data_IF_445899981946
#
_entry.id   IF_445899981946
#
_cell.length_a   1.000
_cell.length_b   1.000
_cell.length_c   1.000
_cell.angle_alpha   90.00
_cell.angle_beta   90.00
_cell.angle_gamma   90.00
#
_symmetry.space_group_name_H-M   'P 1'
#
loop_
_entity.id
_entity.type
_entity.pdbx_description
1 polymer ?
#
# COMPACT_ATOMS: atom_id res chain seq x y z
N UNK A 1 25.52 -12.10 -7.76
CA UNK A 1 24.59 -11.36 -7.33
C UNK A 1 24.83 -9.56 -7.92
N UNK A 2 25.44 -8.91 -8.48
CA UNK A 2 25.56 -7.82 -8.82
C UNK A 2 24.91 -7.18 -10.54
N UNK A 3 24.31 -9.00 -11.11
CA UNK A 3 23.28 -8.50 -12.55
C UNK A 3 21.67 -7.79 -11.74
N UNK A 4 21.22 -8.73 -11.08
CA UNK A 4 20.28 -8.99 -10.07
C UNK A 4 19.87 -7.26 -9.66
N UNK A 5 20.74 -6.74 -8.24
CA UNK A 5 20.45 -5.67 -7.86
C UNK A 5 20.51 -4.60 -8.88
N UNK A 6 21.48 -4.54 -9.90
CA UNK A 6 21.57 -3.73 -11.22
C UNK A 6 19.79 -3.44 -11.59
N UNK A 7 19.24 -4.77 -11.95
CA UNK A 7 18.12 -4.52 -12.48
C UNK A 7 17.21 -4.18 -11.62
N UNK A 8 17.14 -4.51 -10.42
CA UNK A 8 16.34 -3.77 -9.56
C UNK A 8 16.41 -2.82 -9.18
N UNK A 9 17.37 -2.32 -9.43
CA UNK A 9 17.88 -0.43 -9.72
C UNK A 9 17.30 0.03 -10.51
N UNK A 10 17.61 -0.31 -12.12
CA UNK A 10 17.20 0.15 -13.43
C UNK A 10 15.61 0.03 -13.15
N UNK A 11 14.93 -1.15 -12.61
CA UNK A 11 13.27 -0.89 -12.84
C UNK A 11 12.69 -0.46 -11.67
N UNK A 12 13.54 -0.03 -10.51
CA UNK A 12 12.72 1.49 -9.81
C UNK A 12 13.12 2.24 -10.56
N UNK A 13 14.48 3.08 -11.26
CA UNK A 13 15.01 3.72 -11.87
C UNK A 13 13.38 4.48 -13.10
N UNK A 14 13.26 3.33 -13.50
CA UNK A 14 12.25 3.30 -14.99
C UNK A 14 11.09 3.68 -14.23
N UNK A 15 10.57 3.03 -13.08
CA UNK A 15 9.23 3.77 -12.27
C UNK A 15 8.87 5.09 -11.87
N UNK A 16 10.36 5.21 -11.07
CA UNK A 16 10.19 6.49 -10.77
C UNK A 16 10.36 7.75 -12.26
N UNK A 17 11.10 7.50 -13.43
CA UNK A 17 11.02 8.25 -14.49
C UNK A 17 9.59 8.60 -14.87
N UNK A 18 8.59 7.86 -14.75
CA UNK A 18 7.63 7.33 -15.39
C UNK A 18 6.68 8.41 -14.11
N UNK A 19 7.30 9.33 -13.24
CA UNK A 19 6.52 10.35 -12.18
C UNK A 19 6.84 11.82 -12.51
N UNK A 20 7.42 11.94 -12.92
CA UNK A 20 8.02 13.32 -13.45
C UNK A 20 6.88 14.01 -14.51
N UNK A 21 6.61 13.33 -14.99
CA UNK A 21 5.36 13.85 -16.38
C UNK A 21 4.28 13.95 -15.85
N UNK A 22 3.99 13.61 -14.69
CA UNK A 22 2.48 13.32 -13.91
C UNK A 22 2.10 14.88 -13.39
N UNK A 23 3.07 15.57 -12.85
CA UNK A 23 3.00 16.41 -11.90
C UNK A 23 3.00 17.73 -12.71
N UNK A 24 2.82 17.63 -14.10
CA UNK A 24 3.05 19.27 -14.83
C UNK A 24 2.12 19.66 -15.59
N UNK A 25 1.21 18.43 -16.01
CA UNK A 25 -0.01 18.74 -16.44
C UNK A 25 -1.51 19.00 -15.61
N UNK A 26 -1.79 20.07 -15.46
CA UNK A 26 -2.96 20.26 -15.09
C UNK A 26 -4.12 19.49 -14.59
N UNK A 27 -4.59 18.78 -13.99
CA UNK A 27 -5.39 17.85 -14.06
C UNK A 27 -6.44 18.79 -13.60
N UNK A 28 -7.72 18.52 -14.10
CA UNK A 28 -9.34 18.95 -14.15
C UNK A 28 -9.58 17.72 -13.34
N UNK A 29 -9.03 17.54 -12.40
CA UNK A 29 -10.18 16.02 -11.28
C UNK A 29 -10.03 17.53 -9.91
N UNK A 30 -11.67 17.29 -9.22
CA UNK A 30 -12.00 17.92 -8.75
C UNK A 30 -11.20 17.89 -7.25
N UNK A 31 -10.96 19.07 -6.82
CA UNK A 31 -10.16 19.23 -6.04
C UNK A 31 -9.64 17.84 -4.98
N UNK A 32 -8.64 17.00 -4.81
CA UNK A 32 -8.04 16.75 -3.78
C UNK A 32 -8.27 17.85 -2.50
N UNK A 33 -8.06 18.08 -1.55
CA UNK A 33 -7.46 18.99 -0.47
C UNK A 33 -6.10 18.12 -0.66
N UNK A 34 -5.55 19.91 -1.25
CA UNK A 34 -3.85 20.01 -1.73
C UNK A 34 -3.44 19.93 -0.21
N UNK A 35 -2.39 18.42 0.01
CA UNK A 35 -2.07 18.17 1.15
C UNK A 35 -1.57 19.14 1.58
N UNK A 36 -1.16 19.48 2.62
CA UNK A 36 -0.34 21.02 3.74
C UNK A 36 1.06 20.31 3.82
N UNK A 37 1.90 19.13 2.90
CA UNK A 37 2.83 18.66 3.13
C UNK A 37 4.21 19.27 3.73
N UNK A 38 4.09 19.29 4.66
CA UNK A 38 5.45 20.03 5.23
C UNK A 38 6.63 19.33 5.03
N UNK A 39 6.62 18.07 4.05
CA UNK A 39 8.04 17.31 3.95
C UNK A 39 7.53 16.89 2.20
N UNK A 40 8.70 17.09 1.21
CA UNK A 40 8.47 16.44 0.34
C UNK A 40 9.61 15.44 -0.13
N UNK A 41 9.64 14.84 -0.77
CA UNK A 41 10.51 13.86 -1.49
C UNK A 41 11.42 14.69 -3.08
N UNK A 42 10.93 15.54 -3.53
CA UNK A 42 11.09 16.33 -4.63
C UNK A 42 12.87 16.19 -4.75
N UNK A 43 13.49 16.93 -3.76
CA UNK A 43 14.82 17.30 -3.97
C UNK A 43 16.03 15.77 -3.81
N UNK A 44 15.13 14.61 -3.37
CA UNK A 44 15.99 13.75 -2.82
C UNK A 44 15.66 12.77 -4.65
N UNK A 45 14.28 12.75 -4.62
CA UNK A 45 13.72 12.21 -6.41
C UNK A 45 14.31 12.66 -7.65
N UNK A 46 14.88 13.95 -7.37
CA UNK A 46 15.56 14.91 -8.05
C UNK A 46 16.61 13.77 -8.91
N UNK A 47 16.29 13.92 -10.44
CA UNK A 47 17.08 12.86 -11.45
C UNK A 47 18.22 12.38 -11.39
N UNK A 48 19.30 13.76 -11.10
CA UNK A 48 20.38 13.70 -10.95
C UNK A 48 20.84 13.18 -9.48
N UNK A 49 19.86 13.75 -8.53
CA UNK A 49 20.25 12.93 -6.80
C UNK A 49 20.19 11.09 -6.97
N UNK A 50 18.88 11.24 -7.41
CA UNK A 50 18.30 9.84 -7.23
C UNK A 50 19.35 8.61 -7.94
N UNK A 51 20.11 9.41 -9.31
CA UNK A 51 21.10 8.75 -9.71
C UNK A 51 22.23 8.28 -9.64
N UNK A 52 22.25 8.84 -8.24
CA UNK A 52 23.38 8.44 -7.43
C UNK A 52 23.83 7.58 -6.50
N UNK A 53 22.54 7.01 -6.05
CA UNK A 53 22.65 5.91 -5.45
C UNK A 53 22.67 4.86 -5.73
N UNK A 54 23.48 4.25 -4.87
CA UNK A 54 24.28 3.17 -5.40
C UNK A 54 23.27 1.26 -5.70
N UNK A 55 22.61 1.78 -3.46
CA UNK A 55 21.75 0.83 -3.30
C UNK A 55 20.57 1.24 -2.65
N UNK A 56 20.03 -0.10 -2.92
CA UNK A 56 18.19 0.19 -1.83
C UNK A 56 18.62 0.70 -0.45
N UNK A 57 19.71 0.20 -0.41
CA UNK A 57 19.67 1.04 1.38
C UNK A 57 19.83 1.92 1.46
N UNK A 58 20.51 2.70 0.61
CA UNK A 58 20.73 4.20 0.72
C UNK A 58 19.43 5.12 -0.31
N UNK A 59 18.62 4.54 -1.16
CA UNK A 59 17.81 5.48 -1.43
C UNK A 59 16.52 5.25 0.02
N UNK A 60 16.53 4.02 0.65
CA UNK A 60 15.80 4.25 2.00
C UNK A 60 16.58 4.89 3.13
N UNK A 61 17.97 5.08 3.59
CA UNK A 61 18.21 5.95 4.14
C UNK A 61 18.18 7.74 3.78
N UNK A 62 17.89 8.09 2.46
CA UNK A 62 17.98 8.92 1.68
C UNK A 62 16.53 9.56 2.12
N UNK A 63 15.35 8.47 2.25
CA UNK A 63 14.25 9.14 1.94
C UNK A 63 14.27 9.38 3.55
N UNK A 64 14.58 9.43 4.59
CA UNK A 64 14.02 9.43 5.99
C UNK A 64 13.71 10.66 6.07
N UNK A 65 12.82 11.13 7.22
CA UNK A 65 11.63 12.48 7.52
C UNK A 65 12.82 12.72 8.98
N UNK A 66 13.24 13.91 8.56
CA UNK A 66 14.07 14.52 9.69
C UNK A 66 13.47 14.84 10.97
N UNK A 67 13.70 14.29 12.23
CA UNK A 67 13.06 13.87 13.69
C UNK A 67 12.56 15.32 13.97
N UNK A 68 13.19 16.47 13.37
CA UNK A 68 11.97 17.40 13.88
C UNK A 68 10.63 17.80 13.16
N UNK A 69 11.00 17.51 11.99
CA UNK A 69 9.38 17.47 10.87
C UNK A 69 8.74 16.70 11.50
N UNK A 70 8.84 15.36 11.54
CA UNK A 70 8.46 14.16 11.91
C UNK A 70 7.60 14.20 12.99
N UNK A 71 8.21 14.99 14.34
CA UNK A 71 7.56 15.24 15.59
C UNK A 71 6.17 16.56 15.33
N UNK A 72 6.10 17.18 14.23
CA UNK A 72 5.43 18.06 13.86
C UNK A 72 4.01 18.19 13.55
N UNK A 73 4.58 16.81 12.42
CA UNK A 73 3.59 16.50 11.28
C UNK A 73 1.73 15.96 12.37
N UNK A 74 0.89 16.68 11.84
CA UNK A 74 -0.44 15.72 11.94
C UNK A 74 -0.23 13.96 11.64
N UNK A 75 -1.66 13.39 12.17
CA UNK A 75 -1.38 12.15 11.40
C UNK A 75 -1.85 11.93 10.34
N UNK A 76 -2.52 12.84 9.55
CA UNK A 76 -3.17 12.89 8.25
C UNK A 76 -1.78 13.32 7.35
N UNK A 77 -0.74 14.28 7.63
CA UNK A 77 0.06 14.64 6.75
C UNK A 77 0.95 13.58 6.77
N UNK A 78 0.83 12.85 8.10
CA UNK A 78 2.21 11.51 7.92
C UNK A 78 1.64 10.09 7.26
N UNK A 79 0.25 10.22 7.16
CA UNK A 79 0.04 9.18 6.32
C UNK A 79 0.58 9.47 5.04
N UNK A 80 -0.13 11.11 4.27
CA UNK A 80 0.53 11.62 2.99
C UNK A 80 1.48 11.26 2.36
N UNK A 81 2.72 11.84 3.41
CA UNK A 81 4.05 11.54 3.10
C UNK A 81 4.25 10.26 3.32
N UNK A 82 3.91 9.08 4.21
CA UNK A 82 3.83 8.03 3.95
C UNK A 82 3.91 7.08 2.65
N UNK A 83 2.17 7.29 2.18
CA UNK A 83 1.32 6.60 1.23
C UNK A 83 2.30 7.49 -0.11
N UNK A 84 3.06 8.85 -0.36
CA UNK A 84 3.72 9.12 -1.30
C UNK A 84 5.35 8.67 -1.94
N UNK A 85 5.50 7.46 -0.34
CA UNK A 85 7.13 7.40 -0.61
C UNK A 85 7.80 6.67 -1.83
N UNK A 86 8.42 7.31 -2.36
CA UNK A 86 9.50 7.57 -3.75
C UNK A 86 9.39 5.59 -3.99
N UNK A 87 9.91 4.42 -2.79
CA UNK A 87 9.96 3.30 -3.34
C UNK A 87 8.26 2.52 -2.98
N UNK A 88 7.05 3.46 -3.20
CA UNK A 88 6.15 2.51 -2.90
C UNK A 88 5.68 1.83 -3.99
N UNK A 89 6.23 1.55 -5.31
CA UNK A 89 5.66 0.57 -6.18
C UNK A 89 7.08 -0.66 -5.97
N UNK A 90 7.91 -0.60 -4.86
CA UNK A 90 9.01 -1.67 -4.83
C UNK A 90 8.32 -2.87 -4.60
N UNK A 91 7.25 -3.24 -4.43
CA UNK A 91 6.41 -4.45 -4.31
C UNK A 91 5.82 -5.01 -5.22
N UNK A 92 6.21 -4.35 -6.53
CA UNK A 92 5.81 -4.90 -7.78
C UNK A 92 7.24 -6.24 -7.98
N UNK A 93 8.53 -5.59 -7.33
CA UNK A 93 9.89 -6.04 -7.66
C UNK A 93 10.11 -7.79 -7.16
N UNK A 94 8.91 -7.51 -5.88
CA UNK A 94 8.70 -9.03 -5.48
C UNK A 94 8.26 -10.19 -5.93
N UNK A 95 7.76 -11.56 -5.71
CA UNK A 95 7.11 -12.21 -6.37
C UNK A 95 5.61 -12.56 -5.05
N UNK A 96 6.41 -12.02 -4.17
CA UNK A 96 4.97 -11.62 -2.68
C UNK A 96 5.63 -10.26 -2.61
N UNK A 97 4.17 -9.60 -3.19
CA UNK A 97 4.03 -7.97 -2.67
C UNK A 97 4.33 -7.98 -1.20
N UNK A 98 4.00 -8.71 -0.50
CA UNK A 98 4.02 -7.75 0.69
C UNK A 98 5.34 -8.28 1.69
N UNK A 99 6.30 -8.95 0.86
CA UNK A 99 7.58 -8.67 1.46
C UNK A 99 8.18 -7.45 0.49
N UNK A 100 8.35 -7.02 -0.44
CA UNK A 100 8.78 -5.84 -1.12
C UNK A 100 8.07 -5.05 0.11
N UNK A 101 6.69 -4.75 -0.08
CA UNK A 101 5.82 -3.54 0.78
C UNK A 101 6.66 -3.85 2.46
N UNK A 102 7.65 -4.18 2.82
CA UNK A 102 7.33 -4.65 4.17
C UNK A 102 8.98 -3.98 3.88
N UNK A 103 9.49 -3.92 2.88
CA UNK A 103 10.98 -3.16 2.54
C UNK A 103 10.89 -1.65 2.85
N UNK A 104 9.87 -1.52 2.88
CA UNK A 104 9.61 -0.10 2.80
C UNK A 104 8.69 0.25 4.31
N UNK A 105 7.91 -0.49 4.70
CA UNK A 105 7.33 -0.07 6.13
C UNK A 105 8.20 -0.52 7.29
N UNK A 106 9.40 -1.35 7.50
CA UNK A 106 10.19 -1.37 8.16
C UNK A 106 11.54 -0.41 8.14
N UNK A 107 11.52 0.09 6.91
CA UNK A 107 13.02 0.71 6.89
C UNK A 107 12.51 2.38 6.89
N UNK A 108 11.37 2.72 6.44
CA UNK A 108 11.42 3.62 6.54
C UNK A 108 10.73 4.73 8.01
N UNK A 109 11.03 5.48 8.98
CA UNK A 109 10.48 6.01 10.18
C UNK A 109 9.05 6.86 9.90
N UNK A 110 8.78 7.16 8.99
CA UNK A 110 7.24 7.83 8.41
C UNK A 110 6.38 6.26 9.31
N UNK A 111 6.44 5.29 8.83
CA UNK A 111 5.39 4.17 9.11
C UNK A 111 5.85 3.78 10.88
N UNK A 112 7.11 3.80 11.10
CA UNK A 112 7.39 3.93 12.95
C UNK A 112 6.92 4.53 13.65
N UNK A 113 6.71 5.92 12.85
CA UNK A 113 6.04 6.86 14.00
C UNK A 113 4.34 6.97 13.39
N UNK A 114 3.89 6.72 12.56
CA UNK A 114 2.58 6.34 12.47
C UNK A 114 2.13 5.36 13.28
N UNK A 115 2.60 4.22 13.24
CA UNK A 115 2.19 2.90 14.49
C UNK A 115 2.15 3.23 15.86
N UNK A 116 3.20 4.48 16.60
CA UNK A 116 2.48 5.15 17.18
C UNK A 116 1.71 6.06 17.65
N UNK A 117 0.50 6.72 16.72
CA UNK A 117 -0.48 7.62 16.95
C UNK A 117 -1.56 6.42 17.21
N UNK A 118 -2.19 7.22 18.01
CA UNK A 118 -3.71 6.34 18.69
C UNK A 118 -4.53 6.29 17.50
N UNK A 119 -4.49 7.69 17.10
CA UNK A 119 -5.66 7.81 15.66
C UNK A 119 -5.38 7.17 14.28
N UNK A 120 -4.05 6.79 14.64
CA UNK A 120 -3.61 6.29 13.07
C UNK A 120 -4.25 5.20 12.14
N UNK A 121 -5.27 4.72 13.44
CA UNK A 121 -6.00 3.35 12.65
C UNK A 121 -6.95 3.83 11.91
N UNK A 122 -7.48 4.86 12.72
CA UNK A 122 -9.13 5.57 11.82
C UNK A 122 -8.59 6.18 10.90
N UNK A 123 -7.79 7.08 10.71
CA UNK A 123 -6.81 7.76 9.91
C UNK A 123 -6.71 7.25 8.65
N UNK A 124 -6.42 5.95 8.70
CA UNK A 124 -5.17 5.22 7.44
C UNK A 124 -6.73 4.39 7.10
N UNK A 125 -8.20 4.43 7.80
CA UNK A 125 -9.26 3.77 6.97
C UNK A 125 -9.81 4.74 6.41
N UNK A 126 -10.03 6.18 7.06
CA UNK A 126 -10.48 7.23 6.22
C UNK A 126 -9.99 7.74 4.92
N UNK A 127 -8.82 7.42 5.20
CA UNK A 127 -7.53 7.87 4.05
C UNK A 127 -8.29 6.57 2.52
N UNK A 128 -8.50 5.59 3.38
CA UNK A 128 -8.72 4.32 2.40
C UNK A 128 -9.83 4.52 2.00
N UNK A 129 -11.17 4.70 2.40
CA UNK A 129 -12.40 4.71 2.10
C UNK A 129 -12.66 6.42 1.11
N UNK A 130 -11.94 7.17 1.33
CA UNK A 130 -11.56 8.30 0.85
C UNK A 130 -11.03 7.91 -1.03
N UNK A 131 -10.08 6.65 -1.35
CA UNK A 131 -9.65 6.68 -2.37
C UNK A 131 -10.45 6.10 -3.21
N UNK A 132 -10.96 6.74 -4.38
CA UNK A 132 -12.62 6.91 -5.29
C UNK A 132 -11.72 5.74 -6.12
N UNK A 133 -12.82 4.73 -6.43
CA UNK A 133 -12.72 3.60 -7.42
C UNK A 133 -13.65 3.63 -8.45
N UNK A 134 -13.91 4.70 -8.57
CA UNK A 134 -14.77 5.27 -9.47
C UNK A 134 -14.37 5.43 -11.33
N UNK A 135 -13.10 4.74 -11.18
CA UNK A 135 -12.14 4.75 -12.60
C UNK A 135 -13.04 3.95 -13.73
N UNK A 136 -14.49 4.67 -14.23
CA UNK A 136 -15.08 3.88 -14.91
C UNK A 136 -14.81 4.01 -16.48
N UNK A 137 -12.95 4.13 -17.05
CA UNK A 137 -12.87 4.07 -18.27
C UNK A 137 -11.93 3.12 -18.94
N UNK A 138 -12.79 2.55 -19.98
CA UNK A 138 -12.11 1.08 -20.37
C UNK A 138 -10.43 1.31 -21.12
N UNK A 139 -10.14 2.05 -20.99
CA UNK A 139 -8.93 2.99 -21.27
C UNK A 139 -8.10 3.03 -20.24
N UNK A 140 -7.12 1.96 -19.83
CA UNK A 140 -6.06 2.27 -18.73
C UNK A 140 -4.87 3.41 -19.14
N UNK A 141 -5.29 3.98 -18.72
CA UNK A 141 -3.78 5.32 -19.07
C UNK A 141 -3.11 5.58 -18.04
N UNK A 142 -2.18 6.11 -18.03
CA UNK A 142 -0.79 6.33 -17.16
C UNK A 142 -0.77 6.37 -15.88
N UNK A 143 -1.77 7.46 -16.04
CA UNK A 143 -2.19 8.04 -14.24
C UNK A 143 -3.24 6.78 -13.54
N UNK A 144 -3.96 6.11 -14.79
CA UNK A 144 -4.49 4.99 -14.03
C UNK A 144 -3.63 4.32 -12.91
N UNK A 145 -2.31 3.83 -13.80
CA UNK A 145 -1.23 2.98 -13.26
C UNK A 145 -0.72 3.85 -12.08
N UNK A 146 -0.78 4.65 -11.96
CA UNK A 146 0.02 5.56 -10.71
C UNK A 146 -1.11 4.84 -9.89
N UNK A 147 -2.71 5.28 -10.00
CA UNK A 147 -3.81 5.44 -8.81
C UNK A 147 -3.57 3.70 -8.39
N UNK A 148 -3.31 3.12 -9.30
CA UNK A 148 -3.55 1.13 -8.82
C UNK A 148 -2.18 1.03 -8.09
N UNK A 149 -0.93 1.15 -8.25
CA UNK A 149 0.36 1.26 -7.57
C UNK A 149 -0.04 1.57 -6.01
N UNK A 150 -0.39 2.94 -6.12
CA UNK A 150 -0.80 3.77 -4.85
C UNK A 150 -1.99 2.95 -3.94
N UNK A 151 -3.02 2.47 -4.74
CA UNK A 151 -3.37 1.64 -3.87
C UNK A 151 -3.60 0.38 -3.36
N UNK A 152 -2.08 -0.14 -4.86
CA UNK A 152 -2.07 -1.53 -3.82
C UNK A 152 -1.37 -1.51 -2.74
N UNK A 153 -0.39 -0.08 -2.56
CA UNK A 153 0.54 0.05 -1.60
C UNK A 153 0.02 0.17 -0.25
N UNK A 154 -1.36 0.78 -0.17
CA UNK A 154 -2.42 1.56 0.73
C UNK A 154 -3.40 -0.16 1.56
N UNK A 155 -3.18 -0.78 0.92
CA UNK A 155 -3.98 -1.62 0.59
C UNK A 155 -2.82 -3.38 1.28
N UNK A 156 -1.53 -3.46 0.80
CA UNK A 156 -0.31 -4.21 1.63
C UNK A 156 -0.61 -3.53 2.93
N UNK A 157 -0.42 -2.22 3.31
CA UNK A 157 -0.16 -1.66 4.19
C UNK A 157 -1.53 -2.03 5.61
N UNK A 158 -2.25 -1.78 4.98
CA UNK A 158 -3.83 -2.66 5.87
C UNK A 158 -3.60 -4.30 5.35
N UNK A 159 -3.17 -4.78 4.90
CA UNK A 159 -3.33 -6.10 5.34
C UNK A 159 -1.82 -6.49 6.37
N UNK A 160 -0.53 -5.83 6.76
CA UNK A 160 0.17 -5.91 7.31
C UNK A 160 -0.40 -6.47 9.08
N UNK A 161 -0.09 -7.63 9.39
CA UNK A 161 -0.41 -7.52 10.70
C UNK A 161 0.18 -7.15 11.95
N UNK A 162 0.98 -5.74 11.60
CA UNK A 162 1.64 -4.98 12.54
C UNK A 162 0.57 -3.54 12.52
N UNK A 163 -0.36 -3.10 11.26
CA UNK A 163 -1.18 -2.49 11.56
C UNK A 163 -2.55 -2.95 11.88
N UNK A 164 -3.13 -4.05 11.11
CA UNK A 164 -3.92 -5.03 12.08
C UNK A 164 -4.46 -5.21 13.13
N UNK A 165 -3.17 -5.34 13.67
CA UNK A 165 -3.26 -5.75 15.51
C UNK A 165 -3.48 -4.31 15.81
N UNK A 166 -3.42 -3.07 15.47
CA UNK A 166 -3.93 -1.85 15.85
C UNK A 166 -5.64 -1.14 15.89
N UNK A 167 -6.34 -2.29 15.00
CA UNK A 167 -7.38 -2.06 15.01
C UNK A 167 -8.32 -3.17 16.30
N UNK A 168 -9.17 -2.27 16.96
CA UNK A 168 -10.27 -3.06 17.99
C UNK A 168 -11.28 -2.59 17.74
N UNK A 169 -12.45 -3.24 18.21
CA UNK A 169 -13.95 -3.26 18.68
C UNK A 169 -14.50 -2.30 17.06
N UNK A 170 -14.78 -1.05 17.02
CA UNK A 170 -15.35 -0.65 16.09
C UNK A 170 -14.41 -0.54 14.50
N UNK A 171 -13.21 -0.10 15.15
CA UNK A 171 -11.87 0.64 14.24
C UNK A 171 -12.19 -1.14 13.42
N UNK A 172 -11.66 -2.18 13.75
CA UNK A 172 -11.86 -3.45 13.34
C UNK A 172 -13.09 -3.79 12.32
N UNK A 173 -14.13 -3.62 12.92
CA UNK A 173 -15.61 -3.64 12.07
C UNK A 173 -15.59 -2.92 10.59
N UNK A 174 -15.18 -1.37 11.39
CA UNK A 174 -15.44 -0.40 10.05
C UNK A 174 -14.25 -1.18 9.05
N UNK A 175 -12.84 -1.92 8.92
CA UNK A 175 -11.44 -1.91 8.46
C UNK A 175 -12.64 -3.22 7.54
N UNK A 176 -12.99 -3.87 8.21
CA UNK A 176 -13.85 -5.14 7.26
C UNK A 176 -14.96 -4.49 6.19
N UNK A 177 -15.91 -3.88 6.75
CA UNK A 177 -16.66 -3.25 6.51
C UNK A 177 -16.23 -2.25 4.70
N UNK A 178 -15.36 -1.70 4.91
CA UNK A 178 -14.54 -0.48 3.57
C UNK A 178 -13.55 -1.60 3.21
N UNK A 179 -13.34 -2.72 3.64
CA UNK A 179 -12.65 -3.94 2.56
C UNK A 179 -13.61 -4.58 1.82
N UNK A 180 -14.79 -4.90 2.36
CA UNK A 180 -15.38 -5.46 1.52
C UNK A 180 -16.45 -4.89 0.89
N UNK A 181 -16.47 -3.89 0.61
CA UNK A 181 -16.89 -2.29 -0.29
C UNK A 181 -16.05 -2.56 -1.37
N UNK A 182 -14.94 -2.77 -0.50
CA UNK A 182 -13.74 -2.42 -2.02
C UNK A 182 -13.53 -3.13 -2.75
N UNK A 183 -13.52 -4.76 -2.01
CA UNK A 183 -13.70 -6.02 -2.65
C UNK A 183 -14.73 -5.78 -3.90
N UNK A 184 -16.08 -5.87 -3.81
CA UNK A 184 -17.39 -5.59 -4.45
C UNK A 184 -16.83 -5.00 -5.56
N UNK A 185 -16.23 -3.68 -5.54
CA UNK A 185 -16.28 -2.97 -6.27
C UNK A 185 -14.79 -3.25 -7.32
N UNK A 186 -14.13 -3.95 -7.14
CA UNK A 186 -13.00 -4.45 -7.50
C UNK A 186 -13.28 -5.93 -8.46
N UNK A 187 -14.62 -6.32 -7.89
CA UNK A 187 -15.28 -7.55 -8.51
C UNK A 187 -15.72 -6.85 -9.85
N UNK A 188 -16.48 -6.02 -9.95
CA UNK A 188 -16.99 -5.09 -10.74
C UNK A 188 -15.87 -5.09 -12.36
N UNK A 189 -14.88 -4.82 -12.06
CA UNK A 189 -13.85 -4.74 -13.00
C UNK A 189 -12.60 -5.55 -12.65
N UNK A 190 -12.59 -7.10 -12.56
CA UNK A 190 -11.47 -7.74 -12.16
C UNK A 190 -10.29 -7.66 -13.07
N UNK A 191 -10.10 -7.28 -14.35
CA UNK A 191 -9.43 -7.15 -15.28
C UNK A 191 -8.12 -5.57 -14.97
N UNK A 192 -8.96 -4.96 -13.90
CA UNK A 192 -7.90 -3.66 -13.72
C UNK A 192 -7.29 -3.92 -12.36
N UNK A 193 -8.54 -4.39 -11.33
CA UNK A 193 -8.47 -4.50 -10.37
C UNK A 193 -7.97 -5.72 -9.74
N UNK A 194 -6.96 -6.32 -8.54
CA UNK A 194 -6.70 -7.32 -8.37
C UNK A 194 -7.57 -7.56 -6.78
N UNK A 195 -8.31 -8.63 -6.77
CA UNK A 195 -9.06 -8.39 -5.29
C UNK A 195 -8.13 -9.37 -4.16
N UNK A 196 -6.94 -9.94 -4.64
CA UNK A 196 -6.31 -10.99 -3.67
C UNK A 196 -5.66 -10.11 -2.39
N UNK A 197 -5.55 -8.57 -2.76
CA UNK A 197 -4.90 -7.63 -1.56
C UNK A 197 -6.26 -7.09 -0.74
N UNK A 198 -7.62 -7.78 -0.92
CA UNK A 198 -8.55 -6.68 -0.42
C UNK A 198 -8.81 -8.68 0.08
N UNK A 199 -8.38 -9.32 -0.35
CA UNK A 199 -8.54 -11.14 0.50
C UNK A 199 -7.39 -10.72 1.48
N UNK A 200 -6.39 -10.21 1.64
CA UNK A 200 -5.95 -10.42 2.46
C UNK A 200 -5.99 -9.42 3.85
N UNK A 201 -6.20 -8.53 3.36
CA UNK A 201 -7.24 -7.48 4.60
C UNK A 201 -7.76 -8.29 5.03
N UNK A 202 -9.13 -8.77 4.16
CA UNK A 202 -10.37 -9.70 5.18
C UNK A 202 -9.61 -10.64 5.96
N UNK A 203 -8.54 -11.58 5.54
CA UNK A 203 -8.01 -12.65 6.02
C UNK A 203 -7.49 -12.38 7.30
N UNK A 204 -6.51 -10.59 7.56
CA UNK A 204 -6.11 -10.67 8.77
C UNK A 204 -7.16 -10.08 9.70
N UNK A 205 -8.38 -9.55 9.11
CA UNK A 205 -9.48 -9.22 10.00
C UNK A 205 -9.90 -10.75 10.57
N UNK A 206 -10.50 -11.30 9.91
CA UNK A 206 -11.37 -12.63 10.49
C UNK A 206 -10.06 -13.46 11.18
N UNK A 207 -8.65 -13.16 11.32
CA UNK A 207 -7.86 -13.58 11.78
C UNK A 207 -7.92 -13.01 13.26
N UNK A 208 -7.53 -12.01 13.50
CA UNK A 208 -8.01 -11.10 14.59
C UNK A 208 -9.42 -11.16 15.37
N UNK A 209 -10.59 -11.63 15.18
CA UNK A 209 -11.63 -11.52 15.15
C UNK A 209 -11.64 -13.32 16.19
N UNK A 210 -10.94 -14.15 15.63
CA UNK A 210 -10.48 -15.36 16.53
C UNK A 210 -12.02 -16.20 16.45
N UNK A 211 -13.20 -16.02 15.22
CA UNK A 211 -14.40 -17.04 15.22
C UNK A 211 -14.00 -18.27 14.30
N UNK A 212 -12.85 -18.52 13.52
CA UNK A 212 -12.56 -19.15 12.57
C UNK A 212 -12.77 -20.80 13.54
N UNK A 213 -12.70 -21.56 12.54
CA UNK A 213 -12.46 -22.96 12.68
C UNK A 213 -10.94 -23.63 12.67
N UNK A 214 -10.05 -24.02 13.19
CA UNK A 214 -8.74 -24.75 13.19
C UNK A 214 -8.22 -24.31 11.36
N UNK A 215 -8.88 -25.41 10.80
CA UNK A 215 -9.07 -25.16 9.33
C UNK A 215 -8.96 -24.02 8.50
N UNK A 216 -9.66 -23.42 8.85
CA UNK A 216 -9.95 -21.67 8.19
C UNK A 216 -8.87 -20.53 8.81
N UNK A 217 -8.33 -21.15 9.93
CA UNK A 217 -7.60 -20.41 10.51
C UNK A 217 -5.93 -20.52 9.54
N UNK A 218 -6.04 -21.93 9.31
CA UNK A 218 -4.60 -22.61 8.69
C UNK A 218 -4.83 -22.19 7.73
N UNK A 219 -5.93 -22.09 6.82
CA UNK A 219 -6.09 -22.01 5.37
C UNK A 219 -5.97 -20.60 4.94
N UNK A 220 -6.12 -19.43 5.69
CA UNK A 220 -6.10 -18.07 6.03
C UNK A 220 -4.73 -17.70 6.26
N UNK A 221 -3.92 -18.31 7.66
CA UNK A 221 -2.46 -18.23 7.45
C UNK A 221 -1.85 -18.13 6.45
N UNK A 222 -1.68 -19.71 5.62
CA UNK A 222 -1.40 -20.08 4.57
C UNK A 222 -1.23 -19.20 3.82
N UNK A 223 -2.50 -18.72 3.37
CA UNK A 223 -2.72 -17.77 1.89
C UNK A 223 -2.11 -16.49 2.35
N UNK A 224 -1.88 -15.91 3.14
CA UNK A 224 -1.66 -14.73 3.84
C UNK A 224 0.19 -14.90 4.14
N UNK A 225 0.57 -16.21 4.40
CA UNK A 225 2.27 -17.03 4.13
C UNK A 225 2.97 -16.21 2.84
N UNK A 226 1.90 -16.32 1.70
CA UNK A 226 2.61 -16.33 0.34
C UNK A 226 2.07 -15.14 -0.27
N UNK A 227 1.78 -14.16 0.36
CA UNK A 227 1.40 -12.94 -0.10
C UNK A 227 -0.03 -12.83 -1.30
N UNK A 228 -0.64 -13.43 -0.57
CA UNK A 228 -2.19 -14.08 -1.45
C UNK A 228 -1.84 -14.62 -3.21
N UNK A 229 -0.86 -14.95 -3.13
CA UNK A 229 0.07 -15.38 -4.20
C UNK A 229 -0.47 -16.91 -4.62
N UNK A 230 -1.39 -17.25 -4.84
CA UNK A 230 -2.14 -18.93 -4.76
C UNK A 230 -1.68 -19.10 -6.77
N UNK A 231 -1.47 -20.59 -6.85
CA UNK A 231 -1.28 -20.64 -8.42
C UNK A 231 -3.25 -21.33 -8.78
N UNK A 232 -3.82 -22.03 -7.86
CA UNK A 232 -4.94 -22.46 -7.95
C UNK A 232 -6.41 -21.35 -7.80
N UNK A 233 -6.80 -21.24 -9.13
CA UNK A 233 -7.98 -20.45 -8.79
C UNK A 233 -9.08 -20.82 -7.63
N UNK A 234 -9.30 -21.99 -7.57
CA UNK A 234 -10.19 -22.28 -6.10
C UNK A 234 -9.82 -21.99 -5.23
N UNK A 235 -8.38 -22.04 -4.78
CA UNK A 235 -7.88 -21.69 -3.42
C UNK A 235 -8.88 -19.64 -3.17
N UNK A 236 -8.61 -18.62 -3.91
CA UNK A 236 -9.43 -17.98 -4.05
C UNK A 236 -10.82 -18.09 -3.84
N UNK A 237 -11.54 -19.36 -4.40
CA UNK A 237 -12.96 -18.99 -4.11
C UNK A 237 -13.01 -19.94 -2.58
N UNK A 238 -12.23 -20.43 -2.15
CA UNK A 238 -12.26 -20.94 -0.89
C UNK A 238 -12.03 -19.96 -0.14
N UNK A 239 -10.55 -19.37 -0.12
CA UNK A 239 -10.77 -17.69 0.96
C UNK A 239 -11.60 -16.75 0.64
N UNK A 240 -12.12 -15.98 -0.11
CA UNK A 240 -13.81 -15.58 -0.56
C UNK A 240 -14.66 -15.97 0.60
N UNK A 241 -15.19 -17.38 0.50
CA UNK A 241 -15.75 -18.21 1.15
C UNK A 241 -15.61 -18.26 2.63
N UNK A 242 -14.45 -18.15 3.35
CA UNK A 242 -14.10 -17.90 4.72
C UNK A 242 -14.18 -16.85 5.09
N UNK A 243 -13.74 -15.53 4.34
CA UNK A 243 -13.91 -14.24 4.54
C UNK A 243 -15.00 -13.74 4.56
N UNK A 244 -16.04 -14.21 3.53
CA UNK A 244 -17.37 -13.59 3.48
C UNK A 244 -18.40 -14.23 4.66
N UNK A 245 -17.50 -15.01 5.81
CA UNK A 245 -18.95 -15.30 7.10
C UNK A 245 -18.78 -14.43 8.08
#
# INVERSE_FOLDING_TARGET
>A
MKVKTLLLIALVALMCSCFDDVLNEGSRYSAQPVPRVTFSFDSITAPNVWAQYQSLEEMLAACQIPEEKLNSMSTDELIDVCMSHPLHALYFAYNNEMVGAKVVFEHFNGFSQLKKRKDAPTKVLEFYDEINFNATTPKVHREDFSKITYMGFIELYLASKELTSLYEGENLEKLELVSNKVLEKKLEDPSIYTVRRSLLINSQVKLTQGTLSKEETDALKSFISVGGNVDNPQEYTRISAIVSK
#
